data_IF_622681463520
#
_entry.id   IF_622681463520
#
_cell.length_a   1.000
_cell.length_b   1.000
_cell.length_c   1.000
_cell.angle_alpha   90.00
_cell.angle_beta   90.00
_cell.angle_gamma   90.00
#
_symmetry.space_group_name_H-M   'P 1'
#
loop_
_entity.id
_entity.type
_entity.pdbx_description
1 polymer ?
#
# COMPACT_ATOMS: atom_id res chain seq x y z
N UNK A 1 21.50 -20.92 -10.21
CA UNK A 1 21.95 -22.11 -9.93
C UNK A 1 21.28 -22.87 -9.00
N UNK A 2 20.99 -24.02 -9.11
CA UNK A 2 20.48 -24.88 -8.06
C UNK A 2 22.45 -25.10 -7.00
N UNK A 3 21.83 -24.82 -5.41
CA UNK A 3 22.91 -24.87 -4.38
C UNK A 3 23.17 -25.91 -3.88
N UNK A 4 21.57 -26.54 -3.64
CA UNK A 4 21.09 -28.08 -3.03
C UNK A 4 19.97 -28.58 -3.80
N UNK A 5 19.74 -29.72 -3.11
CA UNK A 5 18.31 -30.72 -3.88
C UNK A 5 18.52 -32.00 -2.90
N UNK A 6 17.30 -31.77 -2.36
CA UNK A 6 16.85 -32.94 -1.41
C UNK A 6 15.74 -33.87 -2.03
N UNK A 7 15.19 -34.88 -1.71
CA UNK A 7 13.94 -35.57 -2.74
C UNK A 7 13.30 -36.16 -0.69
N UNK A 8 12.23 -35.61 -1.02
CA UNK A 8 11.60 -35.92 0.07
C UNK A 8 10.10 -37.14 -0.51
N UNK A 9 10.53 -38.10 0.56
CA UNK A 9 8.85 -38.90 0.43
C UNK A 9 7.89 -38.50 0.98
N UNK A 10 6.70 -38.79 -0.19
CA UNK A 10 5.45 -38.10 -0.19
C UNK A 10 4.44 -39.98 0.71
N UNK A 11 3.86 -39.14 1.79
CA UNK A 11 2.97 -39.81 2.69
C UNK A 11 2.19 -39.91 1.81
N UNK A 12 1.67 -41.53 1.31
CA UNK A 12 0.33 -41.86 0.53
C UNK A 12 -0.96 -41.69 1.03
N UNK A 13 -0.95 -41.54 2.36
CA UNK A 13 -2.24 -41.27 3.09
C UNK A 13 -2.70 -40.05 3.06
N UNK A 14 -2.13 -39.12 2.70
CA UNK A 14 -2.37 -37.40 3.14
C UNK A 14 -1.68 -36.67 1.95
N UNK A 15 -0.87 -37.26 1.08
CA UNK A 15 -0.28 -36.40 0.00
C UNK A 15 0.95 -35.37 0.64
N UNK A 16 1.62 -35.41 2.16
CA UNK A 16 1.80 -34.80 2.76
C UNK A 16 3.65 -35.06 2.33
N UNK A 17 4.43 -33.94 2.56
CA UNK A 17 6.20 -34.48 2.96
C UNK A 17 6.14 -34.20 3.32
N UNK A 18 7.98 -34.37 4.11
CA UNK A 18 8.78 -33.58 5.08
C UNK A 18 10.28 -33.49 4.92
N UNK A 19 11.08 -32.58 5.04
CA UNK A 19 12.35 -32.81 4.57
C UNK A 19 13.30 -31.71 4.97
N UNK A 20 14.28 -31.59 5.79
CA UNK A 20 15.41 -30.89 5.99
C UNK A 20 16.23 -30.36 5.21
N UNK A 21 16.79 -29.34 4.68
CA UNK A 21 18.15 -28.69 4.28
C UNK A 21 18.88 -28.21 5.24
N UNK A 22 20.47 -29.17 4.91
CA UNK A 22 21.33 -28.79 5.78
C UNK A 22 22.34 -27.05 5.23
N UNK A 23 21.99 -25.97 5.80
CA UNK A 23 22.55 -25.14 4.87
C UNK A 23 23.96 -24.44 5.56
N UNK A 24 24.41 -25.61 6.16
CA UNK A 24 25.71 -25.56 6.63
C UNK A 24 27.14 -25.16 5.41
N UNK A 25 27.70 -24.11 5.36
CA UNK A 25 28.35 -24.40 3.76
C UNK A 25 28.17 -23.72 3.09
N UNK A 26 26.57 -22.93 2.93
CA UNK A 26 25.74 -22.40 1.88
C UNK A 26 25.97 -21.04 2.08
N UNK A 27 26.93 -20.08 1.32
CA UNK A 27 27.09 -18.92 0.99
C UNK A 27 25.87 -18.28 1.56
N UNK A 28 26.06 -16.63 2.27
CA UNK A 28 25.22 -15.82 2.45
C UNK A 28 24.64 -15.44 1.32
N UNK A 29 23.11 -15.41 1.03
CA UNK A 29 22.38 -14.62 0.08
C UNK A 29 21.02 -15.24 0.29
N UNK A 30 20.05 -14.52 -0.97
CA UNK A 30 18.49 -14.80 -1.13
C UNK A 30 18.80 -16.04 -2.05
N UNK A 31 17.97 -17.26 -1.74
CA UNK A 31 17.82 -18.19 -2.07
C UNK A 31 16.02 -18.72 -2.17
N UNK A 32 15.93 -19.08 -3.27
CA UNK A 32 14.85 -19.69 -3.58
C UNK A 32 14.49 -21.35 -3.47
N UNK A 33 13.66 -21.42 -2.46
CA UNK A 33 13.78 -22.87 -1.74
C UNK A 33 12.14 -23.47 -2.97
N UNK A 34 12.02 -24.38 -3.85
CA UNK A 34 11.22 -24.38 -5.11
C UNK A 34 11.17 -26.08 -5.10
N UNK A 35 9.93 -26.04 -4.85
CA UNK A 35 9.61 -28.03 -4.80
C UNK A 35 8.43 -28.12 -6.29
N UNK A 36 9.58 -29.67 -6.52
CA UNK A 36 9.12 -29.89 -8.04
C UNK A 36 9.22 -31.33 -8.21
N UNK A 37 8.13 -32.34 -8.96
CA UNK A 37 8.24 -33.71 -8.84
C UNK A 37 9.17 -34.11 -9.84
N UNK A 38 10.40 -33.31 -10.09
CA UNK A 38 11.69 -33.74 -10.85
C UNK A 38 11.07 -33.74 -12.40
N UNK A 39 9.85 -33.84 -12.67
CA UNK A 39 9.94 -34.05 -14.36
C UNK A 39 9.16 -32.59 -15.20
N UNK A 40 8.24 -32.18 -14.42
CA UNK A 40 7.67 -30.70 -14.99
C UNK A 40 6.93 -29.87 -14.08
N UNK A 41 7.84 -28.26 -14.12
CA UNK A 41 7.00 -27.50 -13.14
C UNK A 41 7.72 -27.31 -11.55
N UNK A 42 7.36 -26.23 -11.21
CA UNK A 42 7.62 -25.96 -9.91
C UNK A 42 6.03 -25.77 -9.27
N UNK A 43 5.46 -26.76 -8.08
CA UNK A 43 4.50 -26.39 -7.66
C UNK A 43 4.25 -25.60 -6.68
N UNK A 44 5.41 -25.29 -5.66
CA UNK A 44 5.72 -24.17 -5.18
C UNK A 44 6.67 -23.38 -4.73
N UNK A 45 7.07 -22.38 -4.67
CA UNK A 45 8.37 -22.18 -4.39
C UNK A 45 7.90 -20.63 -2.78
N UNK A 46 9.35 -20.76 -1.98
CA UNK A 46 9.39 -19.58 -0.98
C UNK A 46 10.25 -19.01 -0.92
N UNK A 47 10.71 -17.66 -1.30
CA UNK A 47 12.60 -17.54 -0.92
C UNK A 47 12.76 -17.42 0.65
N UNK A 48 13.42 -17.84 0.54
CA UNK A 48 14.58 -17.76 2.27
C UNK A 48 15.72 -16.83 1.72
N UNK A 49 15.93 -15.96 2.85
CA UNK A 49 17.31 -15.29 3.29
C UNK A 49 18.12 -16.02 4.39
N UNK A 50 19.25 -16.61 3.97
CA UNK A 50 20.09 -17.02 4.51
C UNK A 50 21.71 -15.90 5.05
N UNK A 51 21.34 -15.60 6.07
CA UNK A 51 21.73 -14.65 6.75
C UNK A 51 23.15 -14.81 8.14
N UNK A 52 24.21 -14.38 8.53
CA UNK A 52 25.20 -14.78 9.24
C UNK A 52 24.02 -13.59 10.91
N UNK A 53 23.42 -14.38 11.39
CA UNK A 53 22.91 -13.93 12.65
C UNK A 53 23.87 -13.31 13.31
N UNK A 54 23.58 -11.86 14.01
CA UNK A 54 24.65 -11.05 14.72
C UNK A 54 23.79 -10.25 15.63
N UNK A 55 23.67 -10.73 17.00
CA UNK A 55 22.89 -11.00 18.00
C UNK A 55 23.25 -8.88 17.96
N UNK A 56 21.63 -8.61 18.21
CA UNK A 56 21.67 -6.88 18.33
C UNK A 56 22.48 -6.75 19.33
N UNK A 57 23.04 -5.65 19.61
CA UNK A 57 23.92 -5.24 21.14
C UNK A 57 23.26 -4.70 22.26
N UNK A 58 21.88 -3.96 21.75
CA UNK A 58 20.74 -3.40 22.25
C UNK A 58 19.14 -3.53 21.59
N UNK A 59 18.09 -2.88 22.23
CA UNK A 59 17.22 -3.10 21.45
C UNK A 59 16.91 -1.57 22.00
N UNK A 60 15.85 -1.24 20.61
CA UNK A 60 14.92 0.23 20.24
C UNK A 60 13.14 -0.28 20.20
N UNK A 61 13.16 0.66 21.04
CA UNK A 61 11.41 0.39 20.78
C UNK A 61 11.07 1.88 20.59
N UNK A 62 10.15 1.84 20.02
CA UNK A 62 9.23 3.26 19.88
C UNK A 62 7.69 2.84 19.95
N UNK A 63 7.20 4.16 20.38
CA UNK A 63 5.92 4.30 20.80
C UNK A 63 4.99 5.58 19.73
N UNK A 64 3.62 5.67 19.68
CA UNK A 64 3.34 6.95 18.87
C UNK A 64 2.39 7.42 20.21
N UNK A 65 1.92 8.68 20.27
CA UNK A 65 1.35 9.33 21.58
C UNK A 65 -0.21 8.88 21.08
N UNK A 66 -0.33 8.20 19.83
CA UNK A 66 -1.61 7.75 19.37
C UNK A 66 -2.16 7.01 18.57
N UNK A 67 -3.42 6.12 17.96
CA UNK A 67 -3.44 5.34 17.04
C UNK A 67 -3.55 5.55 16.08
N UNK A 68 -3.95 6.84 15.84
CA UNK A 68 -4.47 7.13 14.40
C UNK A 68 -4.26 8.80 14.32
N UNK A 69 -4.02 9.44 13.10
CA UNK A 69 -3.87 10.83 12.88
C UNK A 69 -4.32 11.59 11.48
N UNK A 70 -4.58 12.59 11.64
CA UNK A 70 -4.73 13.37 9.97
C UNK A 70 -3.51 13.80 9.48
N UNK A 71 -3.16 14.27 8.60
CA UNK A 71 -2.02 14.44 7.47
C UNK A 71 -1.73 16.11 8.35
N UNK A 72 -2.72 16.94 8.66
CA UNK A 72 -2.62 18.13 9.52
C UNK A 72 -2.16 18.09 10.97
N UNK A 73 -2.37 16.81 11.86
CA UNK A 73 -1.51 16.59 13.25
C UNK A 73 -0.18 16.49 12.89
N UNK A 74 0.37 16.74 14.24
CA UNK A 74 1.89 16.23 14.90
C UNK A 74 1.91 14.92 15.36
N UNK A 75 2.59 14.17 15.07
CA UNK A 75 2.88 12.81 15.48
C UNK A 75 3.61 12.63 16.94
N UNK A 76 3.21 12.63 17.98
CA UNK A 76 4.26 12.36 19.15
C UNK A 76 4.85 10.87 19.30
N UNK A 77 6.12 11.16 19.25
CA UNK A 77 7.14 9.80 18.90
C UNK A 77 8.05 9.79 20.46
N UNK A 78 8.08 9.09 20.62
CA UNK A 78 8.94 8.08 21.77
C UNK A 78 9.46 6.78 21.90
N UNK A 79 10.97 6.99 21.98
CA UNK A 79 12.02 6.71 21.90
C UNK A 79 12.49 6.33 23.30
N UNK A 80 12.65 4.51 23.27
CA UNK A 80 13.43 4.13 24.32
C UNK A 80 14.37 3.05 24.00
N UNK A 81 16.23 3.20 24.16
CA UNK A 81 17.10 2.13 23.91
C UNK A 81 17.52 1.73 25.02
N UNK A 82 17.67 0.40 24.96
CA UNK A 82 18.02 -0.46 26.24
C UNK A 82 18.96 -1.36 26.00
N UNK A 83 20.36 -1.89 26.61
CA UNK A 83 21.06 -3.00 26.42
C UNK A 83 20.30 -4.82 27.38
N UNK A 84 20.28 -5.44 26.56
CA UNK A 84 19.96 -6.57 27.42
C UNK A 84 20.11 -6.87 28.73
N UNK A 85 20.98 -6.00 29.40
CA UNK A 85 21.18 -6.23 30.98
C UNK A 85 20.01 -5.36 31.44
N UNK A 86 19.45 -4.36 30.83
CA UNK A 86 18.69 -3.48 31.16
C UNK A 86 19.07 -2.29 31.31
N UNK A 87 20.74 -1.71 30.84
CA UNK A 87 21.38 -0.16 30.85
C UNK A 87 20.95 0.68 30.25
N UNK A 88 20.83 1.87 29.91
CA UNK A 88 20.18 2.51 29.05
C UNK A 88 21.17 2.86 28.05
N UNK A 89 21.25 2.73 26.66
CA UNK A 89 21.67 3.33 25.49
C UNK A 89 22.21 4.66 25.21
N UNK A 90 23.06 5.32 26.00
CA UNK A 90 23.10 6.80 26.22
C UNK A 90 23.72 7.88 25.10
N UNK A 91 23.17 8.63 25.09
CA UNK A 91 24.04 10.33 23.96
C UNK A 91 23.91 9.28 21.96
N UNK A 92 23.36 8.20 21.70
CA UNK A 92 23.11 7.33 20.81
C UNK A 92 22.18 8.39 19.80
N UNK A 93 22.88 8.83 18.39
CA UNK A 93 22.27 9.74 17.25
C UNK A 93 21.53 8.04 16.65
N UNK A 94 20.28 8.08 16.77
CA UNK A 94 19.28 7.16 15.92
C UNK A 94 18.86 8.07 14.37
N UNK A 95 17.94 7.69 13.66
CA UNK A 95 17.67 8.45 12.53
C UNK A 95 16.09 8.05 12.60
N UNK A 96 15.21 8.21 12.76
CA UNK A 96 14.12 8.06 12.15
C UNK A 96 13.71 8.29 10.76
N UNK A 97 12.89 7.32 10.33
CA UNK A 97 12.26 7.29 9.18
C UNK A 97 11.10 6.63 9.12
N UNK A 98 10.29 7.03 8.11
CA UNK A 98 8.90 6.25 8.11
C UNK A 98 7.82 6.62 6.86
N UNK A 99 6.18 5.96 6.93
CA UNK A 99 5.92 6.89 6.09
C UNK A 99 5.44 7.88 6.26
N UNK A 100 5.12 8.98 5.01
CA UNK A 100 4.46 10.09 4.99
C UNK A 100 5.16 11.57 6.35
N UNK A 101 6.61 11.02 6.35
CA UNK A 101 7.86 11.97 7.12
C UNK A 101 8.83 11.90 6.80
N UNK A 102 9.11 13.13 6.73
CA UNK A 102 10.90 13.68 6.22
C UNK A 102 11.85 12.63 7.40
N UNK A 103 12.55 11.95 6.75
CA UNK A 103 13.90 11.83 7.63
C UNK A 103 14.45 12.68 8.40
N UNK A 104 14.60 12.23 9.78
CA UNK A 104 15.34 13.10 10.94
C UNK A 104 16.64 12.30 11.59
N UNK A 105 17.40 13.04 12.44
CA UNK A 105 17.87 12.04 13.72
C UNK A 105 17.39 12.77 14.81
N UNK A 106 17.31 12.12 15.77
CA UNK A 106 17.20 12.04 17.22
C UNK A 106 18.57 11.20 17.98
N UNK A 107 18.79 12.21 19.27
CA UNK A 107 19.63 11.81 19.82
C UNK A 107 18.83 11.56 21.22
N UNK A 108 19.73 10.08 21.78
CA UNK A 108 19.17 9.86 22.97
C UNK A 108 19.59 10.70 23.94
N UNK A 109 18.97 10.47 25.35
CA UNK A 109 19.44 11.10 26.72
C UNK A 109 20.11 10.11 27.37
N UNK A 110 20.63 10.85 28.62
CA UNK A 110 21.52 10.08 29.37
C UNK A 110 21.09 8.71 30.07
N UNK A 111 19.32 8.54 29.82
CA UNK A 111 18.53 7.52 30.17
C UNK A 111 18.13 6.37 29.12
N UNK A 112 18.68 7.05 27.94
CA UNK A 112 18.53 6.17 26.87
C UNK A 112 17.06 6.38 26.61
N UNK A 113 16.55 7.40 26.37
CA UNK A 113 15.29 8.12 25.88
C UNK A 113 15.14 9.17 24.88
N UNK A 114 14.64 9.41 24.15
CA UNK A 114 13.59 10.84 23.03
C UNK A 114 12.58 10.95 23.14
N UNK A 115 12.32 12.13 22.94
CA UNK A 115 10.88 12.20 22.41
C UNK A 115 10.86 13.25 21.74
N UNK A 116 10.05 13.18 20.42
CA UNK A 116 9.97 14.18 19.49
C UNK A 116 8.76 14.00 18.54
N UNK A 117 9.10 15.08 17.93
CA UNK A 117 7.60 15.85 16.98
C UNK A 117 7.59 15.43 15.63
N UNK A 118 7.09 15.00 14.94
CA UNK A 118 7.33 14.62 13.63
C UNK A 118 5.61 15.46 13.00
N UNK A 119 6.08 15.86 11.30
CA UNK A 119 4.65 16.50 11.06
C UNK A 119 4.66 15.47 9.42
N UNK A 120 3.57 15.05 9.55
CA UNK A 120 2.96 14.33 8.32
C UNK A 120 3.19 15.31 6.86
N UNK A 121 3.64 14.55 6.03
CA UNK A 121 3.51 15.16 4.62
C UNK A 121 2.84 14.25 3.41
N UNK A 122 1.21 14.80 3.42
CA UNK A 122 0.50 14.31 2.16
C UNK A 122 1.75 13.69 0.83
N UNK A 123 0.92 13.14 0.67
CA UNK A 123 1.84 12.93 -1.42
C UNK A 123 0.95 14.01 -2.16
N UNK A 124 1.42 15.15 -2.10
CA UNK A 124 0.41 15.86 -2.85
C UNK A 124 0.80 15.69 -4.63
N UNK A 125 -0.04 15.06 -5.44
CA UNK A 125 -0.22 14.64 -6.33
C UNK A 125 -1.69 15.18 -7.07
N UNK A 126 -2.09 16.46 -7.64
CA UNK A 126 -3.37 16.51 -8.10
C UNK A 126 -4.28 15.61 -8.90
N UNK A 127 -3.12 15.28 -10.09
CA UNK A 127 -3.33 14.35 -11.02
C UNK A 127 -3.31 12.88 -10.75
N UNK A 128 -2.96 12.28 -9.18
CA UNK A 128 -3.30 11.01 -8.74
C UNK A 128 -3.47 11.61 -7.34
N UNK A 129 -4.88 11.73 -7.01
CA UNK A 129 -5.03 12.30 -5.74
C UNK A 129 -5.48 11.20 -5.21
N UNK A 130 -4.70 11.12 -3.69
CA UNK A 130 -5.25 9.91 -2.58
C UNK A 130 -6.37 9.48 -2.56
N UNK A 131 -6.75 8.19 -2.52
CA UNK A 131 -7.77 7.74 -2.06
C UNK A 131 -8.43 8.06 -0.20
N UNK A 132 -9.73 8.28 -0.09
CA UNK A 132 -9.87 8.83 1.19
C UNK A 132 -9.69 7.83 2.48
N UNK A 133 -9.50 6.73 2.28
CA UNK A 133 -9.79 5.75 3.02
C UNK A 133 -8.51 5.48 3.92
N UNK A 134 -8.40 4.79 5.10
CA UNK A 134 -7.20 4.78 6.20
C UNK A 134 -5.83 4.64 5.62
N UNK A 135 -4.54 4.88 5.60
CA UNK A 135 -3.38 4.50 5.45
C UNK A 135 -2.51 4.03 6.89
N UNK A 136 -1.87 2.95 6.05
CA UNK A 136 -0.60 2.34 7.42
C UNK A 136 0.29 4.02 7.75
N UNK A 137 0.33 4.23 8.76
CA UNK A 137 1.57 4.97 9.45
C UNK A 137 2.37 4.44 9.87
N UNK A 138 3.75 3.67 9.37
CA UNK A 138 4.88 3.31 10.26
C UNK A 138 6.00 4.13 10.06
N UNK A 139 6.53 3.85 11.70
CA UNK A 139 7.60 4.81 11.76
C UNK A 139 8.97 4.25 12.75
N UNK A 140 9.64 4.23 12.06
CA UNK A 140 11.17 3.58 12.31
C UNK A 140 12.23 4.64 13.32
N UNK A 141 12.63 3.95 14.12
CA UNK A 141 13.92 4.59 14.41
C UNK A 141 15.12 3.25 14.48
N UNK A 142 16.43 3.75 13.84
CA UNK A 142 17.33 2.70 13.63
C UNK A 142 18.72 3.60 13.59
N UNK A 143 19.45 2.75 14.14
CA UNK A 143 21.21 3.07 14.59
C UNK A 143 21.41 3.51 12.89
N UNK A 144 22.83 4.79 13.11
CA UNK A 144 23.09 5.25 11.86
C UNK A 144 24.16 4.16 11.49
N UNK A 145 24.29 4.09 9.96
CA UNK A 145 24.66 2.61 9.54
C UNK A 145 26.09 2.57 9.38
N UNK A 146 26.75 2.93 10.70
CA UNK A 146 28.27 3.23 10.56
C UNK A 146 28.67 1.93 11.68
N UNK A 147 27.65 1.00 11.99
CA UNK A 147 27.78 -0.15 12.83
C UNK A 147 27.94 -1.43 12.00
N UNK A 148 28.35 -2.04 12.41
CA UNK A 148 28.44 -4.00 11.95
C UNK A 148 27.15 -4.06 11.95
N UNK A 149 26.47 -3.55 13.26
CA UNK A 149 25.11 -4.55 13.15
C UNK A 149 23.49 -3.40 13.21
N UNK A 150 22.92 -3.48 12.17
CA UNK A 150 21.35 -2.86 11.90
C UNK A 150 20.68 -3.39 13.03
N UNK A 151 19.97 -2.11 14.20
CA UNK A 151 18.93 -2.14 14.87
C UNK A 151 18.32 -1.27 14.81
N UNK A 152 17.04 -2.14 14.95
CA UNK A 152 15.69 -1.02 14.85
C UNK A 152 14.95 -1.41 15.68
N UNK A 153 13.59 -0.34 15.54
CA UNK A 153 12.58 -0.61 16.96
C UNK A 153 11.36 0.33 15.53
N UNK A 154 9.76 0.05 15.75
CA UNK A 154 8.68 0.51 14.66
C UNK A 154 7.67 0.80 15.75
N UNK A 155 7.02 1.50 15.36
CA UNK A 155 5.54 2.01 15.94
C UNK A 155 4.55 2.26 14.38
N UNK A 156 3.59 1.20 14.54
CA UNK A 156 2.19 2.01 13.28
C UNK A 156 1.15 2.39 14.24
N UNK A 157 0.38 3.24 13.28
CA UNK A 157 -0.84 3.50 13.35
C UNK A 157 -1.40 3.57 12.37
N UNK A 158 -2.52 4.35 12.06
CA UNK A 158 -3.76 4.70 10.86
C UNK A 158 -3.18 6.44 10.73
N UNK A 159 -3.13 6.60 9.73
CA UNK A 159 -3.28 8.12 8.83
C UNK A 159 -4.53 8.27 7.75
N UNK A 160 -5.23 9.22 8.25
CA UNK A 160 -6.71 9.57 7.99
C UNK A 160 -6.64 10.63 6.70
N UNK A 161 -6.51 10.18 5.11
CA UNK A 161 -6.51 11.16 4.29
C UNK A 161 -7.30 12.34 4.26
N UNK A 162 -8.52 12.24 4.78
CA UNK A 162 -9.88 13.48 5.05
C UNK A 162 -10.75 12.85 6.11
N UNK A 163 -11.72 13.62 6.22
CA UNK A 163 -12.31 13.90 7.51
C UNK A 163 -13.43 14.09 6.85
N UNK A 164 -13.71 13.34 5.61
CA UNK A 164 -15.11 12.84 4.68
C UNK A 164 -15.13 11.50 4.00
N UNK A 165 -15.71 10.35 4.62
CA UNK A 165 -15.90 9.13 3.77
C UNK A 165 -16.91 9.18 2.07
N UNK A 166 -16.05 9.02 1.49
CA UNK A 166 -16.64 9.32 0.03
C UNK A 166 -16.78 8.00 -0.20
N UNK A 167 -17.80 7.87 -1.34
CA UNK A 167 -18.59 6.85 -1.90
C UNK A 167 -19.22 6.64 -3.64
N UNK A 168 -18.40 6.14 -4.52
CA UNK A 168 -18.94 6.29 -5.67
C UNK A 168 -19.39 5.28 -6.07
N UNK A 169 -21.14 5.21 -6.34
CA UNK A 169 -21.42 3.79 -6.50
C UNK A 169 -22.19 3.94 -8.36
N UNK A 170 -22.32 2.71 -8.51
CA UNK A 170 -23.28 2.75 -9.50
C UNK A 170 -22.60 1.39 -10.68
N UNK A 171 -23.39 0.56 -11.06
CA UNK A 171 -23.63 -0.45 -12.20
C UNK A 171 -23.16 -0.36 -13.30
N UNK A 172 -23.79 0.85 -14.04
CA UNK A 172 -23.17 1.30 -14.89
C UNK A 172 -23.07 2.91 -14.82
N UNK A 173 -22.24 3.87 -16.02
CA UNK A 173 -22.07 5.28 -16.02
C UNK A 173 -23.35 5.95 -16.27
N UNK A 174 -24.62 5.22 -16.96
CA UNK A 174 -25.92 6.03 -17.08
C UNK A 174 -26.23 6.43 -15.80
N UNK A 175 -26.08 6.16 -14.74
CA UNK A 175 -26.22 6.72 -13.53
C UNK A 175 -25.23 6.12 -12.36
N UNK A 176 -24.55 7.10 -11.96
CA UNK A 176 -24.18 7.45 -10.76
C UNK A 176 -24.70 8.02 -9.49
N UNK A 177 -24.36 7.38 -8.29
CA UNK A 177 -24.58 7.79 -7.09
C UNK A 177 -23.37 8.15 -6.01
N UNK A 178 -23.12 9.39 -5.48
CA UNK A 178 -21.96 9.78 -4.91
C UNK A 178 -22.64 10.00 -3.17
N UNK A 179 -21.92 9.43 -2.40
CA UNK A 179 -22.16 9.50 -0.95
C UNK A 179 -20.72 10.03 -0.11
N UNK A 180 -21.44 11.20 0.64
CA UNK A 180 -20.79 11.64 1.30
C UNK A 180 -21.10 11.56 3.01
N UNK A 181 -20.01 11.15 3.94
CA UNK A 181 -20.39 11.53 5.33
C UNK A 181 -19.42 11.78 6.25
N UNK A 182 -19.58 12.03 7.22
CA UNK A 182 -18.51 12.26 8.33
C UNK A 182 -17.53 11.29 8.65
N UNK A 183 -16.01 11.37 8.47
CA UNK A 183 -15.30 10.17 8.73
C UNK A 183 -15.69 9.84 10.47
N UNK A 184 -15.68 8.57 10.70
CA UNK A 184 -16.19 8.36 11.98
C UNK A 184 -14.77 7.76 12.38
N UNK A 185 -13.85 8.10 12.91
CA UNK A 185 -12.42 7.85 13.70
C UNK A 185 -12.89 6.68 14.46
N UNK A 186 -13.82 6.74 15.80
CA UNK A 186 -14.18 5.86 16.43
C UNK A 186 -14.45 4.92 16.09
N UNK A 187 -14.70 3.92 14.98
CA UNK A 187 -14.33 3.09 14.28
C UNK A 187 -13.39 2.56 13.54
N UNK A 188 -12.25 3.13 13.70
CA UNK A 188 -11.06 2.20 13.79
C UNK A 188 -10.48 1.62 14.23
N UNK A 189 -11.05 1.36 15.91
CA UNK A 189 -10.53 0.46 16.80
C UNK A 189 -11.21 -0.87 16.85
N UNK A 190 -12.30 -1.21 16.28
CA UNK A 190 -13.57 -2.08 16.95
C UNK A 190 -13.14 -3.03 17.01
N UNK A 191 -12.13 -3.58 16.91
CA UNK A 191 -11.67 -4.72 16.95
C UNK A 191 -11.43 -5.84 16.08
N UNK A 192 -11.75 -5.01 14.46
CA UNK A 192 -11.66 -6.18 13.43
C UNK A 192 -10.41 -5.30 13.28
N UNK A 193 -9.40 -5.99 13.15
CA UNK A 193 -8.28 -6.12 12.08
C UNK A 193 -8.26 -6.20 11.45
N UNK A 194 -8.02 -5.25 9.99
CA UNK A 194 -7.95 -5.00 8.72
C UNK A 194 -7.25 -6.86 8.04
N UNK A 195 -8.19 -7.55 8.29
CA UNK A 195 -7.86 -9.00 7.82
C UNK A 195 -8.32 -9.06 6.41
N UNK A 196 -7.26 -8.92 5.57
CA UNK A 196 -8.15 -8.83 3.84
C UNK A 196 -8.92 -10.03 3.46
N UNK A 197 -9.36 -10.95 4.14
CA UNK A 197 -10.65 -12.47 3.80
C UNK A 197 -12.02 -11.25 4.40
N UNK A 198 -12.11 -10.36 5.20
CA UNK A 198 -13.45 -9.93 5.66
C UNK A 198 -13.69 -9.13 4.75
N UNK A 199 -14.69 -9.75 3.07
CA UNK A 199 -15.52 -8.89 2.40
C UNK A 199 -16.29 -7.97 3.64
N UNK A 200 -16.27 -7.08 3.13
CA UNK A 200 -16.52 -5.67 4.02
C UNK A 200 -17.70 -5.42 2.67
N UNK A 201 -18.55 -5.06 1.89
CA UNK A 201 -19.38 -4.04 1.08
C UNK A 201 -18.80 -2.89 0.95
N UNK A 202 -18.72 -2.42 2.22
CA UNK A 202 -17.37 -1.41 1.57
C UNK A 202 -16.58 -0.63 2.78
N UNK A 203 -15.46 0.26 3.10
CA UNK A 203 -14.71 0.81 4.32
C UNK A 203 -15.93 1.92 3.94
N UNK A 204 -16.22 2.38 3.27
CA UNK A 204 -17.71 3.50 3.34
C UNK A 204 -18.52 3.10 4.45
N UNK A 205 -19.22 1.90 4.63
CA UNK A 205 -20.03 1.55 5.24
C UNK A 205 -19.28 1.44 6.50
N UNK A 206 -18.54 0.70 6.66
CA UNK A 206 -17.71 0.96 7.95
C UNK A 206 -17.65 2.42 8.73
N UNK A 207 -17.02 2.64 8.09
CA UNK A 207 -16.59 4.39 8.56
C UNK A 207 -16.95 5.47 8.34
N UNK A 208 -18.49 5.43 7.89
CA UNK A 208 -19.75 6.11 7.31
C UNK A 208 -19.98 6.93 8.63
N UNK A 209 -20.28 8.06 9.66
CA UNK A 209 -20.83 8.96 10.41
C UNK A 209 -22.26 9.59 9.56
N UNK A 210 -22.77 10.54 10.30
CA UNK A 210 -23.43 11.05 9.70
C UNK A 210 -23.38 11.94 8.09
N UNK A 211 -24.09 11.88 7.61
CA UNK A 211 -24.33 12.52 6.62
C UNK A 211 -23.36 14.08 6.10
N UNK A 212 -23.08 14.45 4.74
CA UNK A 212 -22.46 15.32 5.10
C UNK A 212 -22.53 16.24 3.65
N UNK A 213 -22.86 17.58 3.70
CA UNK A 213 -22.59 18.71 2.47
C UNK A 213 -21.76 18.79 1.79
N UNK A 214 -21.10 18.66 1.11
CA UNK A 214 -19.57 18.73 0.23
C UNK A 214 -19.57 18.73 -1.33
N UNK A 215 -18.73 20.27 -2.27
CA UNK A 215 -18.81 20.40 -2.82
C UNK A 215 -17.67 19.00 -3.23
N UNK A 216 -18.69 18.28 -4.88
CA UNK A 216 -17.68 17.34 -5.41
C UNK A 216 -17.61 17.43 -6.66
N UNK A 217 -16.38 16.94 -7.33
CA UNK A 217 -16.40 16.94 -8.55
C UNK A 217 -15.97 15.33 -9.10
N UNK A 218 -16.92 15.08 -10.07
CA UNK A 218 -16.74 13.98 -11.24
C UNK A 218 -15.91 13.82 -12.03
N UNK A 219 -15.19 12.71 -12.28
CA UNK A 219 -14.38 13.08 -13.65
C UNK A 219 -15.00 11.55 -14.35
N UNK A 220 -15.07 11.61 -15.46
CA UNK A 220 -15.90 10.66 -16.30
C UNK A 220 -14.19 10.35 -17.25
N UNK A 221 -13.40 9.61 -17.09
CA UNK A 221 -12.32 8.76 -17.65
C UNK A 221 -12.51 8.21 -18.52
N UNK A 222 -11.85 7.74 -19.64
CA UNK A 222 -12.13 7.27 -20.89
C UNK A 222 -10.21 6.62 -21.55
N UNK A 223 -10.34 5.05 -21.71
CA UNK A 223 -8.74 4.21 -21.81
C UNK A 223 -9.50 3.83 -23.09
N UNK A 224 -8.55 4.21 -24.12
CA UNK A 224 -8.71 4.09 -25.58
C UNK A 224 -7.82 3.01 -25.59
N UNK A 225 -8.02 2.15 -26.64
CA UNK A 225 -6.24 0.70 -26.87
C UNK A 225 -6.35 1.29 -28.29
N UNK A 226 -4.71 1.79 -28.51
CA UNK A 226 -4.88 1.86 -29.92
C UNK A 226 -3.33 1.04 -30.26
N UNK A 227 -3.65 0.29 -31.55
CA UNK A 227 -2.48 -0.37 -32.20
C UNK A 227 -1.51 0.93 -32.58
N UNK A 228 -0.25 0.15 -32.40
CA UNK A 228 0.85 1.35 -33.13
C UNK A 228 1.77 0.07 -33.50
N UNK A 229 2.20 0.38 -34.94
CA UNK A 229 3.21 0.11 -35.85
C UNK A 229 4.71 0.03 -34.78
N UNK A 230 5.29 -0.75 -34.67
CA UNK A 230 6.57 -1.33 -34.03
C UNK A 230 7.77 -1.06 -34.95
N UNK A 231 7.35 -2.15 -35.59
CA UNK A 231 7.85 -2.62 -36.53
C UNK A 231 7.88 -3.61 -38.08
N UNK A 232 8.53 -4.26 -38.32
CA UNK A 232 8.24 -5.04 -39.55
C UNK A 232 9.44 -6.20 -39.52
N UNK A 233 8.85 -7.77 -39.83
CA UNK A 233 9.80 -8.79 -40.02
C UNK A 233 9.68 -9.49 -41.38
N UNK A 234 10.61 -10.31 -42.15
CA UNK A 234 9.77 -10.82 -43.24
C UNK A 234 9.80 -12.35 -42.56
N UNK A 235 8.81 -13.26 -42.74
CA UNK A 235 8.59 -14.53 -42.17
C UNK A 235 9.14 -15.56 -44.32
N UNK A 236 10.11 -16.07 -43.06
CA UNK A 236 10.56 -16.75 -44.15
C UNK A 236 9.94 -18.32 -44.71
N UNK A 237 9.14 -18.53 -43.87
CA UNK A 237 8.24 -19.82 -43.77
C UNK A 237 7.24 -19.26 -44.89
N UNK A 238 6.25 -18.25 -43.93
CA UNK A 238 5.07 -18.08 -45.26
C UNK A 238 5.44 -17.04 -46.57
N UNK A 239 6.91 -16.84 -46.89
CA UNK A 239 6.83 -15.75 -47.62
C UNK A 239 6.39 -14.44 -47.32
N UNK A 240 6.17 -13.99 -46.24
CA UNK A 240 5.32 -12.66 -46.05
C UNK A 240 6.26 -11.70 -45.58
N UNK A 241 5.67 -10.49 -45.41
CA UNK A 241 6.16 -9.12 -44.66
C UNK A 241 5.08 -9.21 -43.52
N UNK A 242 5.46 -9.55 -41.99
CA UNK A 242 4.69 -9.08 -40.70
C UNK A 242 4.73 -8.21 -40.21
N UNK A 243 3.79 -6.96 -40.20
CA UNK A 243 4.00 -5.97 -39.32
C UNK A 243 3.65 -6.42 -37.76
N UNK A 244 5.03 -5.72 -36.99
CA UNK A 244 4.70 -6.11 -35.88
C UNK A 244 3.83 -4.62 -34.79
N UNK A 245 2.72 -4.56 -33.72
CA UNK A 245 2.11 -3.98 -33.82
C UNK A 245 2.19 -3.68 -32.13
N UNK A 246 2.17 -3.03 -30.96
CA UNK A 246 2.44 -3.24 -29.47
C UNK A 246 0.56 -1.92 -29.62
N UNK A 247 0.41 -2.76 -28.56
CA UNK A 247 -1.19 -2.09 -27.53
C UNK A 247 -0.92 -0.96 -27.11
N UNK A 248 -0.81 0.43 -27.21
CA UNK A 248 -0.62 1.78 -26.47
C UNK A 248 -2.20 1.80 -26.04
N UNK A 249 -1.89 2.25 -24.88
CA UNK A 249 -3.24 3.02 -23.64
C UNK A 249 -3.36 4.23 -24.26
N UNK A 250 -4.13 5.18 -24.34
CA UNK A 250 -4.23 6.40 -24.18
C UNK A 250 -5.50 6.74 -23.61
N UNK A 251 -4.94 7.69 -22.17
CA UNK A 251 -5.99 7.59 -21.09
C UNK A 251 -6.33 9.62 -21.06
N UNK A 252 -8.00 9.85 -21.15
CA UNK A 252 -7.84 11.20 -21.15
C UNK A 252 -9.13 11.46 -20.29
N UNK A 253 -9.52 12.53 -19.77
CA UNK A 253 -10.87 13.15 -19.03
C UNK A 253 -11.23 13.61 -20.04
N UNK A 254 -12.58 12.58 -19.96
CA UNK A 254 -13.76 12.65 -21.15
C UNK A 254 -15.17 13.88 -20.66
N UNK A 255 -15.28 13.88 -19.29
CA UNK A 255 -15.73 15.08 -18.88
C UNK A 255 -15.79 15.20 -17.23
N UNK A 256 -15.83 16.34 -17.20
CA UNK A 256 -15.70 16.93 -15.64
C UNK A 256 -17.13 17.51 -14.91
N UNK A 257 -17.65 17.00 -13.75
CA UNK A 257 -18.78 17.07 -13.41
C UNK A 257 -19.00 18.19 -12.00
N UNK A 258 -19.05 19.14 -11.66
CA UNK A 258 -19.07 19.72 -10.43
C UNK A 258 -20.49 19.84 -10.01
N UNK A 259 -20.67 19.55 -8.79
CA UNK A 259 -21.91 19.41 -8.40
C UNK A 259 -21.38 19.63 -6.66
N UNK A 260 -22.74 19.02 -5.89
CA UNK A 260 -22.62 19.22 -4.06
C UNK A 260 -23.88 17.86 -3.66
N UNK A 261 -23.51 17.59 -3.06
CA UNK A 261 -24.36 16.52 -2.14
C UNK A 261 -25.40 17.15 -1.28
N UNK A 262 -26.18 16.49 -1.20
CA UNK A 262 -27.03 17.68 -0.35
C UNK A 262 -28.20 15.73 0.18
N UNK A 263 -28.17 16.33 1.72
CA UNK A 263 -28.15 15.31 2.69
C UNK A 263 -27.40 14.07 2.39
N UNK A 264 -25.47 14.42 2.28
CA UNK A 264 -24.74 13.49 1.81
C UNK A 264 -25.08 12.90 0.76
N UNK A 265 -25.65 12.87 -0.11
CA UNK A 265 -26.30 12.16 -1.80
C UNK A 265 -25.79 13.23 -2.40
N UNK A 266 -25.63 12.94 -4.24
CA UNK A 266 -25.88 13.57 -4.89
C UNK A 266 -26.01 11.96 -6.18
N UNK A 267 -27.05 12.09 -7.23
CA UNK A 267 -27.27 11.15 -8.35
C UNK A 267 -27.00 12.16 -9.48
N UNK A 268 -25.85 11.31 -10.32
CA UNK A 268 -25.28 11.79 -11.73
C UNK A 268 -25.64 10.91 -12.39
N UNK A 269 -27.07 11.36 -13.11
CA UNK A 269 -27.81 10.89 -14.67
C UNK A 269 -27.11 11.27 -15.68
N UNK A 270 -28.09 10.12 -17.32
CA UNK A 270 -27.88 11.29 -18.55
C UNK A 270 -26.30 10.82 -19.06
N UNK A 271 -25.71 10.42 -18.18
CA UNK A 271 -24.31 10.29 -18.90
C UNK A 271 -24.53 9.14 -20.13
N UNK A 272 -23.96 9.07 -21.00
CA UNK A 272 -24.08 8.53 -22.36
C UNK A 272 -22.72 7.72 -23.01
N UNK A 273 -22.49 7.47 -21.57
CA UNK A 273 -20.69 6.52 -22.41
C UNK A 273 -20.95 5.10 -22.12
N UNK A 274 -20.32 4.20 -23.34
CA UNK A 274 -20.65 2.51 -23.31
C UNK A 274 -19.02 2.60 -23.34
N UNK A 275 -19.04 1.37 -23.02
CA UNK A 275 -17.50 0.44 -23.06
C UNK A 275 -17.86 -0.16 -24.44
N UNK A 276 -16.44 -0.24 -24.79
CA UNK A 276 -16.51 -0.72 -26.35
C UNK A 276 -15.06 -1.90 -26.78
N UNK A 277 -14.69 -2.51 -27.35
CA UNK A 277 -13.86 -3.00 -27.71
C UNK A 277 -12.45 -2.54 -27.35
N UNK A 278 -12.58 -0.99 -28.64
CA UNK A 278 -11.65 0.16 -28.52
C UNK A 278 -11.02 1.20 -26.92
N UNK A 279 -12.49 1.22 -26.19
CA UNK A 279 -12.36 1.98 -25.51
C UNK A 279 -13.19 1.80 -24.46
N UNK A 280 -12.93 1.65 -23.08
CA UNK A 280 -13.12 1.94 -21.79
C UNK A 280 -13.45 3.16 -20.73
N UNK A 281 -14.34 3.19 -20.24
CA UNK A 281 -14.96 4.48 -19.36
C UNK A 281 -14.31 3.60 -17.78
N UNK A 282 -14.47 4.66 -17.06
CA UNK A 282 -14.65 4.51 -15.63
C UNK A 282 -14.95 5.91 -14.65
N UNK A 283 -15.54 6.00 -13.82
CA UNK A 283 -15.72 7.83 -12.95
C UNK A 283 -14.48 7.40 -11.79
N UNK A 284 -14.25 8.71 -11.43
CA UNK A 284 -13.43 9.26 -10.35
C UNK A 284 -14.30 10.44 -9.37
N UNK A 285 -15.14 9.99 -8.38
CA UNK A 285 -15.24 11.24 -7.43
C UNK A 285 -13.73 12.00 -6.69
N UNK A 286 -14.20 12.88 -6.63
CA UNK A 286 -12.78 13.97 -5.80
C UNK A 286 -13.94 14.47 -4.85
N UNK A 287 -13.08 15.22 -3.96
CA UNK A 287 -13.58 16.15 -2.60
C UNK A 287 -12.62 16.40 -1.70
N UNK A 288 -12.69 17.83 -1.15
CA UNK A 288 -11.62 18.21 -0.32
C UNK A 288 -11.10 17.58 0.43
N UNK A 289 -9.95 16.87 0.63
CA UNK A 289 -9.50 16.10 1.77
C UNK A 289 -8.93 16.79 3.01
N UNK A 290 -8.78 17.75 2.61
CA UNK A 290 -8.22 19.06 3.92
C UNK A 290 -6.27 18.77 3.79
N UNK A 291 -6.15 18.74 5.33
CA UNK A 291 -4.39 18.81 4.63
C UNK A 291 -3.82 17.60 4.16
N UNK A 292 -4.65 16.65 3.55
CA UNK A 292 -3.84 15.66 2.10
C UNK A 292 -4.36 16.31 1.28
N UNK A 293 -5.26 17.57 1.02
CA UNK A 293 -5.55 17.93 -0.52
C UNK A 293 -6.99 17.10 -1.18
N UNK A 294 -6.73 17.26 -2.52
CA UNK A 294 -7.92 16.54 -2.44
C UNK A 294 -7.93 14.68 -2.77
N UNK A 295 -8.60 14.48 -2.03
CA UNK A 295 -9.38 12.66 -1.92
C UNK A 295 -9.94 12.45 -3.30
N UNK A 296 -10.09 10.67 -3.52
CA UNK A 296 -10.45 10.36 -4.14
C UNK A 296 -11.36 9.13 -4.31
N UNK A 297 -12.13 8.55 -5.10
CA UNK A 297 -12.93 7.17 -4.97
C UNK A 297 -13.15 7.13 -6.82
N UNK A 298 -12.67 5.90 -6.61
CA UNK A 298 -13.46 5.21 -8.32
C UNK A 298 -13.61 4.06 -8.45
N UNK A 299 -14.44 4.12 -9.42
CA UNK A 299 -15.62 2.83 -10.10
C UNK A 299 -15.42 2.37 -11.10
N UNK A 300 -15.04 1.55 -11.28
CA UNK A 300 -14.95 1.10 -12.73
C UNK A 300 -15.78 -0.15 -13.03
N UNK A 301 -16.51 -0.32 -14.46
CA UNK A 301 -17.59 -0.66 -14.75
C UNK A 301 -17.68 -1.83 -15.44
#
# INVERSE_FOLDING_TARGET
AEVYRVKAAVNEADGTFEGAIAVTGIAKDYYELSVNDGEQGVYTSKGLSLEKYIKPPYEISVALDKDHYYFDEAVGVSITARYFDGTPVSNETLTLTGAYITEQSVTLDASGRANCTVRLKAPNDENDPMGWSPRSLWIEAHNAGAQDVYVSGSANAAVLPSRVALKLEGDSLEKLTVRTAQLDDTKLNDGHSVSPLKIYDSEYDRLAGAPVDVPVTVLIHSVTRRQVETGSYYDYVNKRTVTEYETQLDEAVAETIETKTSGGVVAIEGLDYKNTDDTTYWAEARVDGGAAGTVSETNRF
#
